data_IF_478651436473
#
_entry.id   IF_478651436473
#
_cell.length_a   1.000
_cell.length_b   1.000
_cell.length_c   1.000
_cell.angle_alpha   90.00
_cell.angle_beta   90.00
_cell.angle_gamma   90.00
#
_symmetry.space_group_name_H-M   'P 1'
#
loop_
_entity.id
_entity.type
_entity.pdbx_description
1 polymer ?
#
# COMPACT_ATOMS: atom_id res chain seq x y z
N UNK A 1 8.98 11.69 1.30
CA UNK A 1 9.61 10.68 1.97
C UNK A 1 11.22 10.56 1.51
N UNK A 2 11.72 10.62 0.39
CA UNK A 2 13.35 10.74 0.10
C UNK A 2 14.12 12.03 0.59
N UNK A 3 13.19 13.10 0.28
CA UNK A 3 13.64 14.47 0.83
C UNK A 3 13.58 14.82 2.09
N UNK A 4 12.55 14.40 3.34
CA UNK A 4 12.80 14.41 4.81
C UNK A 4 13.08 12.83 5.77
N UNK A 5 14.12 12.24 5.80
CA UNK A 5 14.55 11.37 6.42
C UNK A 5 14.25 11.12 7.80
N UNK A 6 13.03 12.25 8.26
CA UNK A 6 12.37 12.01 9.72
C UNK A 6 10.85 11.40 9.52
N UNK A 7 10.56 11.43 7.97
CA UNK A 7 8.78 10.78 7.61
C UNK A 7 9.08 9.17 8.24
N UNK A 8 8.56 9.04 8.53
CA UNK A 8 8.01 7.54 8.98
C UNK A 8 7.10 7.11 8.06
N UNK A 9 6.13 7.66 8.29
CA UNK A 9 4.85 7.49 7.80
C UNK A 9 4.06 8.70 6.38
N UNK A 10 3.18 8.23 5.61
CA UNK A 10 2.81 9.48 4.24
C UNK A 10 1.60 8.54 3.91
N UNK A 11 0.83 9.52 4.10
CA UNK A 11 -1.17 9.14 3.43
C UNK A 11 -1.15 10.37 2.65
N UNK A 12 -2.29 9.81 1.76
CA UNK A 12 -2.77 10.55 0.47
C UNK A 12 -4.56 10.91 0.90
N UNK A 13 -4.97 11.36 -0.01
CA UNK A 13 -6.38 11.80 0.08
C UNK A 13 -7.11 10.73 -0.09
N UNK A 14 -8.66 10.58 0.02
CA UNK A 14 -9.14 9.93 -0.18
C UNK A 14 -10.53 9.69 -0.09
N UNK A 15 -10.99 9.40 -1.60
CA UNK A 15 -11.89 10.07 -2.03
C UNK A 15 -12.88 9.45 -2.67
N UNK A 16 -14.31 9.40 -2.86
CA UNK A 16 -15.44 8.51 -3.54
C UNK A 16 -15.54 8.67 -4.91
N UNK A 17 -15.54 7.41 -5.19
CA UNK A 17 -15.58 6.83 -6.10
C UNK A 17 -16.70 6.93 -7.07
N UNK A 18 -17.94 6.33 -6.04
CA UNK A 18 -19.61 6.82 -6.21
C UNK A 18 -20.29 7.84 -5.29
N UNK A 19 -19.76 9.01 -5.18
CA UNK A 19 -20.31 9.85 -4.58
C UNK A 19 -21.69 10.12 -5.04
N UNK A 20 -21.71 10.29 -6.57
CA UNK A 20 -23.71 10.44 -7.24
C UNK A 20 -24.24 9.16 -6.75
N UNK A 21 -23.97 8.19 -6.50
CA UNK A 21 -24.89 6.85 -6.45
C UNK A 21 -25.80 6.73 -5.74
N UNK A 22 -26.22 7.34 -4.47
CA UNK A 22 -27.48 7.24 -3.75
C UNK A 22 -27.30 8.28 -3.16
N UNK A 23 -28.80 8.95 -2.24
CA UNK A 23 -28.72 9.68 -0.76
C UNK A 23 -27.15 9.59 0.11
N UNK A 24 -27.29 8.32 0.38
CA UNK A 24 -26.32 8.14 1.55
C UNK A 24 -25.04 8.18 1.14
N UNK A 25 -24.93 7.91 -0.03
CA UNK A 25 -23.80 7.84 -0.79
C UNK A 25 -23.14 9.79 -0.50
N UNK A 26 -23.99 10.43 -1.27
CA UNK A 26 -24.21 11.87 -1.57
C UNK A 26 -24.14 12.24 0.05
N UNK A 27 -24.03 12.26 1.16
CA UNK A 27 -24.07 12.60 2.21
C UNK A 27 -22.82 12.49 3.20
N UNK A 28 -21.91 11.82 2.12
CA UNK A 28 -20.69 11.17 2.76
C UNK A 28 -19.26 11.83 2.25
N UNK A 29 -19.45 11.98 1.05
CA UNK A 29 -18.58 13.29 0.37
C UNK A 29 -17.93 14.19 1.07
N UNK A 30 -18.80 15.20 1.69
CA UNK A 30 -18.12 16.29 2.59
C UNK A 30 -17.57 16.12 3.97
N UNK A 31 -18.46 14.99 4.67
CA UNK A 31 -17.73 13.93 5.67
C UNK A 31 -15.98 13.45 5.43
N UNK A 32 -16.24 12.97 4.54
CA UNK A 32 -15.06 12.22 4.06
C UNK A 32 -13.72 13.27 3.58
N UNK A 33 -14.02 14.66 2.99
CA UNK A 33 -13.29 15.61 3.07
C UNK A 33 -12.35 15.93 4.26
N UNK A 34 -13.39 16.54 5.09
CA UNK A 34 -13.21 16.67 6.41
C UNK A 34 -12.23 15.87 7.08
N UNK A 35 -12.53 14.65 6.83
CA UNK A 35 -11.33 13.95 7.97
C UNK A 35 -10.57 12.96 7.43
N UNK A 36 -10.73 12.54 5.20
CA UNK A 36 -9.58 12.28 5.15
C UNK A 36 -8.39 13.41 4.35
N UNK A 37 -9.19 14.60 4.33
CA UNK A 37 -8.49 16.07 4.21
C UNK A 37 -8.35 17.10 5.10
N UNK A 38 -9.34 17.31 5.08
CA UNK A 38 -8.88 18.88 6.18
C UNK A 38 -8.18 18.62 7.54
N UNK A 39 -8.65 17.60 8.28
CA UNK A 39 -8.60 16.62 9.19
C UNK A 39 -6.60 16.72 9.39
N UNK A 40 -6.28 15.97 7.99
CA UNK A 40 -5.29 15.38 8.15
C UNK A 40 -4.37 16.47 7.71
N UNK A 41 -4.52 17.36 6.69
CA UNK A 41 -3.58 18.24 6.13
C UNK A 41 -3.02 19.07 7.67
N UNK A 42 -4.46 19.33 8.37
CA UNK A 42 -3.89 19.78 9.37
C UNK A 42 -3.35 19.39 10.43
N UNK A 43 -3.17 18.43 11.15
CA UNK A 43 -2.48 18.10 11.81
C UNK A 43 -1.09 16.84 10.97
N UNK A 44 -0.84 17.12 9.66
CA UNK A 44 0.67 17.20 9.42
C UNK A 44 1.44 18.48 9.43
N UNK A 45 0.62 19.74 9.62
CA UNK A 45 1.39 21.36 9.83
C UNK A 45 2.18 20.70 11.31
N UNK A 46 1.83 20.05 12.28
CA UNK A 46 2.10 19.32 13.35
C UNK A 46 3.36 18.32 12.84
N UNK A 47 3.41 17.51 12.24
CA UNK A 47 3.96 16.54 11.59
C UNK A 47 3.96 15.06 12.50
N UNK A 48 2.27 15.12 13.40
CA UNK A 48 1.77 14.11 13.87
C UNK A 48 0.44 13.68 12.97
N UNK A 49 0.22 13.47 11.96
CA UNK A 49 -0.89 13.04 11.57
C UNK A 49 -1.26 11.83 12.81
N UNK A 50 -2.61 11.75 13.41
CA UNK A 50 -3.04 10.62 14.35
C UNK A 50 -3.60 9.82 13.79
N UNK A 51 -4.35 9.87 12.86
CA UNK A 51 -4.41 8.17 12.20
C UNK A 51 -4.21 8.19 10.36
N UNK A 52 -3.29 7.46 10.03
CA UNK A 52 -2.64 7.11 9.08
C UNK A 52 -4.09 6.15 8.32
N UNK A 53 -4.54 6.39 7.60
CA UNK A 53 -5.86 5.22 7.00
C UNK A 53 -4.88 3.83 6.41
N UNK A 54 -5.85 2.78 6.42
CA UNK A 54 -5.71 1.57 5.97
C UNK A 54 -5.71 1.71 4.27
N UNK A 55 -6.29 2.27 4.03
CA UNK A 55 -6.97 2.29 2.40
C UNK A 55 -5.20 3.00 1.35
N UNK A 56 -4.70 3.98 1.68
CA UNK A 56 -3.73 4.89 1.41
C UNK A 56 -2.79 5.35 2.12
N UNK A 57 -2.01 4.44 2.67
CA UNK A 57 -0.75 4.79 3.37
C UNK A 57 0.60 4.20 2.76
N UNK A 58 1.72 4.79 2.96
CA UNK A 58 2.94 3.99 2.72
C UNK A 58 3.41 4.59 4.03
N UNK A 59 4.69 3.58 3.84
CA UNK A 59 5.62 3.18 5.93
C UNK A 59 6.81 3.42 5.56
N UNK A 60 8.40 4.00 5.75
CA UNK A 60 9.13 3.74 5.63
C UNK A 60 9.73 2.49 6.82
N UNK A 61 10.26 0.86 6.06
CA UNK A 61 10.79 0.17 6.46
C UNK A 61 12.13 0.59 7.17
N UNK A 62 13.29 1.47 6.55
CA UNK A 62 13.97 1.40 7.54
C UNK A 62 14.93 3.05 7.21
N UNK A 63 15.47 3.27 8.28
CA UNK A 63 16.26 4.71 8.44
C UNK A 63 17.38 4.69 6.66
N UNK A 64 17.18 5.90 6.11
CA UNK A 64 17.99 5.58 5.01
C UNK A 64 19.73 5.70 5.09
N UNK A 65 19.79 6.46 6.16
CA UNK A 65 21.12 6.42 6.45
C UNK A 65 22.27 5.19 7.25
N UNK A 66 21.20 4.87 8.23
CA UNK A 66 22.01 3.77 9.51
C UNK A 66 21.00 2.18 9.27
N UNK A 67 20.27 2.24 7.98
CA UNK A 67 19.50 1.31 7.86
C UNK A 67 19.15 0.45 9.66
N UNK A 68 18.28 1.35 10.19
CA UNK A 68 18.15 1.03 11.62
C UNK A 68 16.23 0.91 11.22
N UNK A 69 15.98 -0.31 11.43
CA UNK A 69 14.82 -0.58 11.32
C UNK A 69 13.41 0.12 11.74
N UNK A 70 12.54 0.91 11.66
CA UNK A 70 11.51 1.85 11.58
C UNK A 70 10.42 1.05 12.05
N UNK A 71 9.97 0.89 10.60
CA UNK A 71 8.71 0.37 10.67
C UNK A 71 8.35 -1.01 10.92
N UNK A 72 9.38 -1.76 10.88
CA UNK A 72 9.17 -3.45 10.69
C UNK A 72 10.58 -3.38 12.20
N UNK A 73 10.49 -2.63 13.15
CA UNK A 73 10.90 -2.87 14.53
C UNK A 73 10.74 -4.18 15.09
N UNK A 74 11.15 -4.73 15.72
CA UNK A 74 10.70 -5.16 17.10
C UNK A 74 9.46 -4.98 17.72
N UNK A 75 9.73 -3.46 18.21
CA UNK A 75 8.65 -2.70 19.32
C UNK A 75 7.50 -2.40 18.25
N UNK A 76 7.27 -2.18 17.10
CA UNK A 76 6.35 -2.28 16.25
C UNK A 76 5.39 -3.64 16.65
N UNK A 77 6.15 -4.70 16.14
CA UNK A 77 5.79 -5.73 15.54
C UNK A 77 5.09 -6.51 17.05
N UNK A 78 6.16 -6.50 18.25
CA UNK A 78 5.49 -6.87 19.09
C UNK A 78 4.76 -6.73 19.82
N UNK A 79 4.27 -5.49 19.93
CA UNK A 79 3.07 -4.38 20.24
C UNK A 79 1.63 -4.66 19.11
N UNK A 80 2.07 -4.73 17.97
CA UNK A 80 1.37 -4.67 17.36
C UNK A 80 0.50 -6.87 16.79
N UNK A 81 1.63 -7.36 17.53
CA UNK A 81 0.94 -8.72 17.56
C UNK A 81 0.11 -9.37 18.68
N UNK A 82 -0.42 -8.05 19.51
CA UNK A 82 -1.43 -8.51 20.45
C UNK A 82 -2.36 -8.95 20.50
N UNK A 83 -3.20 -10.03 20.55
CA UNK A 83 -4.21 -10.52 20.28
C UNK A 83 -5.31 -10.72 21.95
N UNK A 84 -4.96 -10.22 22.78
CA UNK A 84 -5.32 -10.66 24.03
C UNK A 84 -6.06 -9.22 24.40
N UNK A 85 -7.51 -9.23 24.21
CA UNK A 85 -8.46 -8.18 24.37
C UNK A 85 -9.31 -8.95 25.73
N UNK A 86 -8.85 -8.33 26.72
CA UNK A 86 -9.88 -8.78 27.89
C UNK A 86 -10.55 -7.57 28.36
N UNK A 87 -10.48 -6.71 28.05
CA UNK A 87 -11.11 -5.36 27.96
C UNK A 87 -11.84 -4.53 26.62
N UNK A 88 -12.71 -3.69 27.51
CA UNK A 88 -13.80 -3.22 26.11
C UNK A 88 -13.15 -2.63 24.97
N UNK A 89 -11.82 -1.75 25.71
CA UNK A 89 -11.18 -1.01 25.49
C UNK A 89 -9.92 -1.54 24.39
N UNK A 90 -9.44 -2.28 24.99
CA UNK A 90 -8.55 -3.45 23.53
C UNK A 90 -9.48 -4.10 22.82
N UNK A 91 -10.81 -4.37 23.05
CA UNK A 91 -11.32 -5.16 21.48
C UNK A 91 -11.32 -3.67 21.02
N UNK A 92 -12.24 -2.86 21.36
CA UNK A 92 -12.12 -1.18 20.68
C UNK A 92 -11.23 -0.88 19.86
N UNK A 93 -10.27 -1.05 20.29
CA UNK A 93 -8.79 -0.68 20.05
C UNK A 93 -8.03 -1.33 18.79
N UNK A 94 -7.57 -2.93 19.05
CA UNK A 94 -7.32 -3.51 18.58
C UNK A 94 -7.84 -3.86 16.86
N UNK A 95 -9.62 -4.64 17.34
CA UNK A 95 -9.93 -5.48 16.46
C UNK A 95 -10.52 -4.17 15.41
N UNK A 96 -11.12 -2.92 15.91
CA UNK A 96 -12.14 -2.01 15.23
C UNK A 96 -11.33 -1.06 14.33
N UNK A 97 -10.12 -0.73 14.50
CA UNK A 97 -9.30 0.38 13.90
C UNK A 97 -7.41 0.46 14.31
N UNK A 98 -7.10 -1.21 13.46
CA UNK A 98 -5.90 -1.87 13.43
C UNK A 98 -4.80 -0.58 12.70
N UNK A 99 -5.67 0.07 11.60
CA UNK A 99 -4.81 1.36 10.93
C UNK A 99 -4.15 2.22 12.08
N UNK A 100 -5.62 3.23 13.02
CA UNK A 100 -5.59 4.02 13.91
C UNK A 100 -4.50 3.35 14.59
N UNK A 101 -4.80 2.32 15.53
CA UNK A 101 -3.63 1.17 16.64
C UNK A 101 -2.22 1.48 15.92
N UNK A 102 -1.74 1.36 14.82
CA UNK A 102 -0.86 1.35 14.12
C UNK A 102 -0.31 2.44 14.36
N UNK A 103 -0.80 3.69 13.47
CA UNK A 103 -0.38 4.27 14.08
C UNK A 103 -0.06 5.53 15.15
N UNK A 104 -1.02 5.29 15.78
CA UNK A 104 -0.36 5.54 17.72
C UNK A 104 1.05 4.22 18.31
N UNK A 105 0.86 3.30 17.65
CA UNK A 105 2.39 2.53 17.99
C UNK A 105 3.37 3.34 17.31
N UNK A 106 3.00 4.01 16.02
CA UNK A 106 4.25 4.61 15.65
C UNK A 106 4.86 5.75 16.29
N UNK A 107 3.40 6.86 16.97
CA UNK A 107 4.29 8.25 17.64
C UNK A 107 4.34 7.69 18.79
N UNK A 108 3.77 6.51 19.35
CA UNK A 108 4.67 5.93 20.82
C UNK A 108 5.96 5.43 20.77
N UNK A 109 6.47 4.57 19.72
CA UNK A 109 7.94 4.57 19.72
C UNK A 109 8.62 5.02 19.08
N UNK A 110 8.38 5.66 18.01
CA UNK A 110 9.05 6.89 17.02
C UNK A 110 8.99 8.40 17.28
N UNK A 111 8.77 8.67 18.37
CA UNK A 111 8.04 10.52 18.78
C UNK A 111 9.06 11.59 18.12
N UNK A 112 10.09 11.08 17.96
CA UNK A 112 10.94 12.32 16.59
C UNK A 112 10.92 12.01 15.35
N UNK A 113 9.78 11.36 14.62
CA UNK A 113 9.99 10.93 13.59
C UNK A 113 8.43 11.48 13.65
N UNK A 114 7.92 11.73 11.91
CA UNK A 114 6.75 12.44 11.67
C UNK A 114 5.77 11.42 10.61
N UNK A 115 4.23 11.32 10.73
CA UNK A 115 3.56 11.47 9.61
C UNK A 115 3.03 12.64 9.37
N UNK A 116 2.96 12.37 7.99
CA UNK A 116 2.34 13.27 7.18
C UNK A 116 1.39 13.00 6.26
N UNK A 117 0.88 14.10 5.64
CA UNK A 117 -0.32 13.76 4.65
C UNK A 117 0.21 14.62 3.25
N UNK A 118 -0.17 13.67 2.33
CA UNK A 118 0.30 14.66 0.91
C UNK A 118 -1.32 14.82 0.09
N UNK A 119 -1.04 16.17 0.01
CA UNK A 119 -2.54 17.07 -0.59
C UNK A 119 -2.78 16.24 -2.21
N UNK A 120 -1.76 16.04 -3.29
CA UNK A 120 -1.69 15.83 -4.12
C UNK A 120 -1.86 14.24 -4.36
N UNK A 121 -1.62 13.35 -3.41
CA UNK A 121 -2.00 11.80 -4.16
C UNK A 121 -3.35 11.40 -3.56
N UNK A 122 -4.09 11.17 -4.33
CA UNK A 122 -5.23 10.59 -4.35
C UNK A 122 -5.64 9.08 -4.52
N UNK A 123 -6.83 8.58 -4.13
CA UNK A 123 -6.85 7.44 -3.79
C UNK A 123 -8.75 7.28 -3.94
N UNK A 124 -8.97 6.55 -4.49
CA UNK A 124 -10.89 6.00 -4.65
C UNK A 124 -11.14 5.39 -3.96
N UNK A 125 -12.28 5.05 -2.95
CA UNK A 125 -12.61 3.63 -2.43
C UNK A 125 -14.69 4.26 -2.76
N UNK A 126 -15.48 2.73 -2.73
CA UNK A 126 -16.63 2.64 -2.98
C UNK A 126 -17.24 2.80 -1.59
N UNK A 127 -17.99 3.50 -1.19
CA UNK A 127 -18.47 4.59 0.20
C UNK A 127 -19.72 3.16 0.07
N UNK A 128 -20.52 3.02 1.39
CA UNK A 128 -22.05 2.66 1.57
C UNK A 128 -22.76 2.99 0.97
N UNK A 129 -23.24 2.36 0.26
CA UNK A 129 -25.02 3.16 -0.65
C UNK A 129 -25.78 2.62 -0.24
N UNK A 130 -25.62 1.11 0.59
CA UNK A 130 -26.35 0.82 1.70
C UNK A 130 -26.79 1.48 3.20
N UNK A 131 -27.65 1.85 3.57
CA UNK A 131 -27.77 2.54 5.39
C UNK A 131 -27.68 1.37 6.25
N UNK A 132 -27.85 -0.17 5.80
CA UNK A 132 -27.26 -0.96 6.95
C UNK A 132 -25.74 -1.20 7.43
N UNK A 133 -24.95 -1.03 5.67
CA UNK A 133 -24.08 -1.25 5.62
C UNK A 133 -23.01 0.38 6.38
N UNK A 134 -23.51 1.32 5.71
CA UNK A 134 -23.36 2.51 6.44
C UNK A 134 -23.33 2.36 7.93
N UNK A 135 -24.25 1.68 8.55
CA UNK A 135 -24.21 1.59 10.34
C UNK A 135 -23.58 0.76 10.76
N UNK A 136 -23.39 0.19 10.08
CA UNK A 136 -22.10 -1.30 10.63
C UNK A 136 -20.55 -0.55 10.43
N UNK A 137 -20.48 0.17 9.61
CA UNK A 137 -19.13 0.84 9.19
C UNK A 137 -18.79 1.80 10.28
N UNK A 138 -19.75 3.05 10.27
CA UNK A 138 -19.88 4.01 10.97
C UNK A 138 -19.57 3.51 12.69
N UNK A 139 -20.39 2.53 13.12
CA UNK A 139 -20.31 1.93 14.69
C UNK A 139 -18.93 1.84 14.40
N UNK A 140 -18.13 0.95 14.00
CA UNK A 140 -17.20 0.67 14.03
C UNK A 140 -16.12 1.97 14.22
N UNK A 141 -16.49 2.65 13.11
CA UNK A 141 -15.07 3.81 12.61
C UNK A 141 -15.11 5.01 14.44
N UNK A 142 -16.28 5.37 14.80
CA UNK A 142 -16.83 6.26 15.81
C UNK A 142 -16.08 5.31 17.17
N UNK A 143 -16.55 4.03 17.42
CA UNK A 143 -16.03 3.41 18.58
C UNK A 143 -14.50 3.12 18.93
N UNK A 144 -13.63 2.92 17.35
CA UNK A 144 -12.48 2.63 17.26
C UNK A 144 -11.39 4.45 17.26
N UNK A 145 -12.43 5.06 17.07
CA UNK A 145 -11.92 6.94 17.05
C UNK A 145 -11.58 6.89 18.77
N UNK A 146 -13.34 6.73 19.36
CA UNK A 146 -12.57 7.17 20.70
C UNK A 146 -11.79 6.99 21.56
N UNK A 147 -11.66 5.14 21.76
CA UNK A 147 -10.61 4.33 21.99
C UNK A 147 -9.26 5.29 21.73
N UNK A 148 -8.71 5.50 20.32
CA UNK A 148 -7.63 5.66 19.98
C UNK A 148 -7.28 7.25 20.44
N UNK A 149 -8.47 7.78 19.96
CA UNK A 149 -8.20 9.26 20.98
C UNK A 149 -7.83 9.61 21.87
N UNK A 150 -8.34 8.38 23.42
CA UNK A 150 -7.88 7.96 24.53
C UNK A 150 -6.81 7.25 24.93
N UNK A 151 -5.73 6.85 23.99
CA UNK A 151 -4.58 6.58 23.91
C UNK A 151 -3.65 7.27 23.81
N UNK A 152 -3.92 8.05 22.32
CA UNK A 152 -3.34 9.18 22.44
C UNK A 152 -2.80 10.17 23.27
N UNK A 153 -4.34 10.69 23.67
CA UNK A 153 -4.28 12.12 24.83
C UNK A 153 -3.56 11.39 26.02
N UNK A 154 -2.76 10.35 26.60
CA UNK A 154 -1.64 9.67 26.97
C UNK A 154 -0.24 9.63 27.12
N UNK A 155 -0.58 9.99 25.73
CA UNK A 155 0.89 10.05 24.93
C UNK A 155 1.96 11.31 25.55
N UNK A 156 2.76 10.99 26.18
CA UNK A 156 3.65 12.14 26.27
C UNK A 156 4.43 13.23 25.36
N UNK A 157 4.49 12.49 24.14
CA UNK A 157 5.37 12.80 23.60
C UNK A 157 5.08 13.02 21.90
N UNK A 158 3.64 14.29 21.93
CA UNK A 158 2.94 14.19 20.78
C UNK A 158 3.76 15.26 20.26
N UNK A 159 4.26 15.97 18.94
CA UNK A 159 4.76 17.36 18.55
C UNK A 159 3.67 18.59 18.86
N UNK A 160 4.58 19.19 19.46
CA UNK A 160 3.98 20.88 19.94
C UNK A 160 4.66 21.96 19.19
N UNK A 161 4.03 23.15 18.86
CA UNK A 161 4.67 24.07 18.62
C UNK A 161 4.05 25.08 19.53
N UNK A 162 4.70 26.39 20.37
CA UNK A 162 3.88 27.25 21.08
C UNK A 162 3.05 27.01 21.78
N UNK A 163 1.84 27.81 21.93
CA UNK A 163 0.85 27.44 22.63
C UNK A 163 -0.13 26.28 22.74
N UNK A 164 0.15 25.57 21.38
CA UNK A 164 -0.67 24.64 20.94
C UNK A 164 0.20 23.07 21.11
N UNK A 165 -0.54 22.52 21.57
CA UNK A 165 0.03 21.04 21.66
C UNK A 165 -0.68 20.13 20.82
N UNK A 166 -0.44 19.32 20.33
CA UNK A 166 -0.87 18.35 19.39
C UNK A 166 -2.03 17.45 20.19
N UNK A 167 -0.97 17.38 21.97
CA UNK A 167 -2.41 16.60 22.39
C UNK A 167 -3.02 17.17 23.14
N UNK A 168 -3.41 18.68 23.51
CA UNK A 168 -4.70 19.45 23.18
C UNK A 168 -5.96 19.46 22.36
N UNK A 169 -4.71 19.75 21.07
CA UNK A 169 -5.80 19.31 20.06
C UNK A 169 -6.63 18.21 19.86
N UNK A 170 -5.83 16.91 20.41
CA UNK A 170 -6.81 15.18 20.35
C UNK A 170 -7.71 15.08 21.31
N UNK A 171 -6.89 15.89 22.47
CA UNK A 171 -8.11 16.36 24.00
C UNK A 171 -9.44 16.81 23.36
N UNK A 172 -9.27 17.79 22.75
CA UNK A 172 -10.64 18.98 22.11
C UNK A 172 -11.50 17.98 21.17
N UNK A 173 -10.53 17.08 20.42
CA UNK A 173 -11.41 16.39 19.28
C UNK A 173 -11.58 15.34 20.25
N UNK A 174 -11.58 14.46 20.60
CA UNK A 174 -11.43 13.38 21.98
C UNK A 174 -13.24 14.07 22.23
N UNK A 175 -13.08 15.22 23.41
CA UNK A 175 -14.35 15.47 23.96
C UNK A 175 -15.32 16.52 23.32
N UNK A 176 -15.00 16.66 21.89
CA UNK A 176 -16.03 17.47 20.95
C UNK A 176 -16.83 16.00 20.32
N UNK A 177 -15.98 14.72 19.64
CA UNK A 177 -16.65 13.69 19.26
C UNK A 177 -17.50 12.78 20.42
N UNK A 178 -17.11 13.39 21.56
CA UNK A 178 -18.29 12.97 22.38
C UNK A 178 -19.18 13.80 23.13
N UNK A 179 -19.34 14.83 23.09
CA UNK A 179 -20.21 15.97 23.33
C UNK A 179 -21.13 16.34 21.90
N UNK A 180 -21.14 15.69 20.51
CA UNK A 180 -21.67 16.24 19.46
C UNK A 180 -22.92 15.69 19.43
N UNK A 181 -23.63 14.44 20.13
CA UNK A 181 -24.80 14.55 20.13
C UNK A 181 -25.73 15.31 20.70
N UNK A 182 -24.90 15.90 22.30
CA UNK A 182 -25.48 16.91 22.96
C UNK A 182 -25.35 18.56 22.10
N UNK A 183 -24.23 19.04 21.36
CA UNK A 183 -24.54 20.27 20.86
C UNK A 183 -25.32 20.02 19.67
N UNK A 184 -26.08 18.51 19.15
CA UNK A 184 -27.16 18.96 17.89
C UNK A 184 -28.29 18.79 18.90
N UNK A 185 -28.36 18.39 20.10
CA UNK A 185 -29.83 18.20 20.35
C UNK A 185 -30.09 19.80 21.16
N UNK A 186 -29.04 20.67 21.37
CA UNK A 186 -28.93 21.71 22.18
C UNK A 186 -29.65 22.57 20.60
N UNK A 187 -29.00 21.92 19.93
CA UNK A 187 -29.29 23.47 18.38
C UNK A 187 -30.91 23.37 18.58
N UNK A 188 -31.56 22.02 18.00
CA UNK A 188 -32.32 21.60 18.10
C UNK A 188 -33.32 22.30 19.41
N UNK A 189 -32.80 22.02 20.59
CA UNK A 189 -33.81 23.11 21.52
C UNK A 189 -33.16 24.44 21.07
N UNK A 190 -32.38 25.20 20.63
CA UNK A 190 -32.70 26.59 20.67
C UNK A 190 -33.62 27.20 19.56
N UNK A 191 -33.61 25.81 18.50
CA UNK A 191 -34.24 26.53 17.09
C UNK A 191 -35.49 26.34 17.47
N UNK A 192 -36.75 25.36 18.05
CA UNK A 192 -37.33 25.07 19.07
C UNK A 192 -38.19 26.40 19.69
N UNK A 193 -37.20 27.12 21.03
CA UNK A 193 -37.47 28.25 21.26
C UNK A 193 -37.36 29.46 20.91
N UNK A 194 -36.94 29.56 19.29
CA UNK A 194 -36.59 30.78 18.64
C UNK A 194 -37.85 30.66 18.16
N UNK A 195 -38.46 29.69 17.91
CA UNK A 195 -39.74 29.39 16.35
C UNK A 195 -40.82 29.02 17.00
N UNK A 196 -40.48 28.62 18.20
CA UNK A 196 -41.99 28.18 18.91
C UNK A 196 -42.72 29.05 19.87
N UNK A 197 -41.41 29.19 20.39
CA UNK A 197 -42.08 30.22 22.26
C UNK A 197 -41.39 31.82 21.41
N UNK A 198 -41.27 31.97 20.32
CA UNK A 198 -40.81 33.38 19.80
C UNK A 198 -40.15 34.17 20.41
N UNK A 199 -39.07 33.70 21.08
CA UNK A 199 -38.16 34.50 22.02
C UNK A 199 -36.95 34.85 20.91
N UNK A 200 -36.20 36.33 21.22
CA UNK A 200 -35.40 36.68 20.49
C UNK A 200 -34.10 35.28 20.24
N UNK A 201 -33.76 35.10 19.48
CA UNK A 201 -32.94 34.17 17.71
C UNK A 201 -31.47 34.54 19.13
N UNK A 202 -31.01 33.17 19.31
CA UNK A 202 -29.63 33.27 20.27
C UNK A 202 -28.26 34.02 19.34
N UNK A 203 -28.30 35.20 18.67
CA UNK A 203 -27.54 36.11 17.94
C UNK A 203 -26.13 35.36 17.58
N UNK A 204 -25.90 35.20 19.19
CA UNK A 204 -23.87 35.24 19.23
C UNK A 204 -23.94 33.33 18.94
N UNK A 205 -24.69 32.48 18.70
CA UNK A 205 -24.92 31.03 18.68
C UNK A 205 -25.29 31.44 16.94
N UNK A 206 -26.18 31.98 16.07
CA UNK A 206 -25.98 31.85 14.46
C UNK A 206 -24.93 32.52 14.29
N UNK A 207 -23.99 33.49 14.77
CA UNK A 207 -22.76 34.03 14.33
C UNK A 207 -21.92 33.33 14.11
N UNK A 208 -21.83 32.34 15.17
CA UNK A 208 -20.63 31.32 15.59
C UNK A 208 -20.77 30.14 13.99
N UNK A 209 -22.21 29.76 14.34
CA UNK A 209 -22.41 28.54 13.47
C UNK A 209 -21.85 29.12 11.47
N UNK A 210 -22.64 30.64 11.37
CA UNK A 210 -22.42 31.30 10.02
C UNK A 210 -21.19 31.38 10.30
N UNK A 211 -20.09 31.93 10.51
CA UNK A 211 -18.51 31.52 11.30
C UNK A 211 -17.62 30.52 10.34
N UNK A 212 -18.20 29.34 11.45
CA UNK A 212 -17.53 28.03 11.20
C UNK A 212 -17.94 27.54 9.42
N UNK A 213 -19.12 27.75 9.21
CA UNK A 213 -19.53 27.40 7.54
C UNK A 213 -19.35 28.36 6.62
N UNK A 214 -19.57 29.10 7.00
CA UNK A 214 -19.17 30.66 6.44
C UNK A 214 -17.72 30.84 5.74
N UNK A 215 -17.00 30.37 6.44
CA UNK A 215 -15.04 30.92 6.29
C UNK A 215 -15.09 29.48 5.68
N UNK A 216 -15.47 28.30 5.77
CA UNK A 216 -15.27 27.26 5.19
C UNK A 216 -15.61 27.30 3.66
N UNK A 217 -16.91 27.46 3.30
CA UNK A 217 -17.53 28.19 2.26
C UNK A 217 -16.99 28.95 1.38
N UNK A 218 -16.41 30.34 1.85
CA UNK A 218 -15.58 31.31 1.29
C UNK A 218 -14.11 30.87 1.03
N UNK A 219 -13.69 29.88 1.49
CA UNK A 219 -12.30 29.19 1.26
C UNK A 219 -12.34 28.50 -0.14
N UNK A 220 -13.91 27.64 -0.03
CA UNK A 220 -13.95 27.07 -1.45
C UNK A 220 -14.56 27.67 -2.62
N UNK A 221 -15.07 29.15 -2.42
CA UNK A 221 -15.12 30.19 -3.72
C UNK A 221 -14.19 30.49 -4.04
N UNK A 222 -12.94 30.94 -2.94
CA UNK A 222 -11.56 31.59 -3.27
C UNK A 222 -10.81 30.65 -4.09
N UNK A 223 -11.05 28.78 -3.86
CA UNK A 223 -10.46 27.69 -4.11
C UNK A 223 -11.14 27.69 -5.68
N UNK A 224 -12.14 28.69 -6.36
CA UNK A 224 -13.13 27.81 -7.36
C UNK A 224 -13.38 26.70 -7.11
N UNK A 225 -13.66 26.32 -6.02
CA UNK A 225 -14.25 24.39 -6.02
C UNK A 225 -15.29 24.27 -5.73
N UNK A 226 -16.73 24.61 -6.46
CA UNK A 226 -17.98 25.46 -6.34
C UNK A 226 -18.74 23.77 -6.14
N UNK A 227 -18.12 22.77 -6.62
CA UNK A 227 -18.34 21.44 -6.28
C UNK A 227 -18.95 20.94 -4.86
N UNK A 228 -17.94 21.43 -3.88
CA UNK A 228 -17.47 21.29 -2.49
C UNK A 228 -18.80 22.06 -1.99
N UNK A 229 -19.04 23.22 -2.36
CA UNK A 229 -20.07 24.00 -1.39
C UNK A 229 -21.76 23.22 -1.86
N UNK A 230 -22.19 22.60 -3.07
CA UNK A 230 -23.23 21.75 -3.30
C UNK A 230 -22.75 20.60 -1.93
N UNK A 231 -21.48 19.75 -1.85
CA UNK A 231 -21.51 19.07 -0.81
C UNK A 231 -21.42 19.06 0.82
N UNK A 232 -21.28 20.54 0.79
CA UNK A 232 -21.31 20.86 2.03
C UNK A 232 -22.83 21.08 2.40
N UNK A 233 -23.23 21.80 1.80
CA UNK A 233 -25.05 22.01 1.37
C UNK A 233 -25.34 20.01 2.03
N UNK A 234 -25.40 19.04 1.12
CA UNK A 234 -26.01 18.09 1.91
C UNK A 234 -25.47 17.18 2.94
N UNK A 235 -24.17 18.11 3.31
CA UNK A 235 -23.66 17.47 4.85
C UNK A 235 -24.24 18.31 5.88
N UNK A 236 -24.94 19.34 5.64
CA UNK A 236 -25.38 20.56 6.42
C UNK A 236 -26.72 19.40 7.32
N UNK A 237 -27.65 18.99 6.13
CA UNK A 237 -28.83 18.92 5.92
C UNK A 237 -28.89 17.80 6.63
N UNK A 238 -27.27 16.35 6.95
CA UNK A 238 -27.06 15.23 7.13
C UNK A 238 -26.23 15.10 8.50
N UNK A 239 -26.45 16.49 9.07
CA UNK A 239 -25.77 16.93 10.59
C UNK A 239 -26.61 16.11 11.37
N UNK A 240 -27.98 16.13 11.22
CA UNK A 240 -28.56 15.46 12.62
C UNK A 240 -28.26 13.93 12.48
N UNK A 241 -28.19 13.14 11.67
CA UNK A 241 -27.71 11.88 11.11
C UNK A 241 -26.11 12.02 11.70
N UNK A 242 -25.27 12.50 10.94
CA UNK A 242 -23.74 12.33 11.58
C UNK A 242 -23.47 12.32 12.95
N UNK A 243 -23.86 13.47 13.40
CA UNK A 243 -23.27 14.20 14.56
C UNK A 243 -24.10 14.09 16.20
N UNK A 244 -25.61 13.32 15.84
CA UNK A 244 -25.95 12.89 16.51
C UNK A 244 -26.79 11.65 16.36
N UNK A 245 -27.50 10.71 15.63
CA UNK A 245 -27.73 9.48 15.44
C UNK A 245 -26.55 8.51 15.57
N UNK A 246 -25.85 8.72 14.10
CA UNK A 246 -24.83 7.59 14.71
C UNK A 246 -23.94 7.46 15.35
N UNK A 247 -23.52 8.82 16.57
CA UNK A 247 -22.42 8.53 17.13
C UNK A 247 -23.54 7.92 18.65
N UNK A 248 -24.73 8.11 18.82
CA UNK A 248 -25.64 7.90 19.83
C UNK A 248 -25.86 6.23 19.61
N UNK A 249 -26.34 5.97 18.21
CA UNK A 249 -25.86 4.59 18.20
C UNK A 249 -24.47 3.52 18.52
N UNK A 250 -23.57 4.44 18.27
CA UNK A 250 -22.26 3.49 17.97
C UNK A 250 -21.69 3.38 19.72
N UNK A 251 -22.29 4.70 20.20
CA UNK A 251 -22.30 4.15 22.12
C UNK A 251 -22.95 3.22 22.81
N UNK A 252 -24.37 3.28 22.04
CA UNK A 252 -25.14 1.93 22.42
C UNK A 252 -24.54 0.74 22.44
N UNK A 253 -23.78 0.66 21.37
CA UNK A 253 -23.74 -0.63 20.93
C UNK A 253 -22.21 -0.70 21.01
N UNK A 254 -21.50 -0.32 21.58
CA UNK A 254 -20.11 -0.11 21.76
C UNK A 254 -19.22 -1.75 21.97
N UNK A 255 -20.35 -2.31 22.70
CA UNK A 255 -20.08 -4.41 23.01
C UNK A 255 -20.01 -4.79 21.62
N UNK A 256 -21.04 -4.13 20.65
CA UNK A 256 -21.00 -5.03 19.20
C UNK A 256 -19.95 -5.20 18.16
N UNK A 257 -19.01 -5.85 18.48
CA UNK A 257 -17.59 -6.40 17.19
C UNK A 257 -18.16 -7.22 15.95
N UNK A 258 -19.43 -7.18 15.73
CA UNK A 258 -19.60 -8.01 14.70
C UNK A 258 -19.42 -6.97 13.35
N UNK A 259 -18.56 -7.94 12.85
CA UNK A 259 -19.11 -7.45 11.24
C UNK A 259 -19.63 -7.58 10.34
N UNK A 260 -20.48 -6.47 10.06
CA UNK A 260 -21.45 -6.94 9.40
C UNK A 260 -21.55 -7.83 8.16
N UNK A 261 -22.56 -8.41 7.36
CA UNK A 261 -22.61 -9.52 6.31
C UNK A 261 -20.79 -10.00 5.96
N UNK A 262 -20.12 -8.64 5.61
CA UNK A 262 -18.64 -8.71 5.19
C UNK A 262 -17.90 -9.88 5.71
N UNK A 263 -18.01 -10.23 6.48
CA UNK A 263 -17.02 -11.41 7.18
C UNK A 263 -18.22 -12.85 7.30
N UNK A 264 -18.97 -13.11 7.00
CA UNK A 264 -19.73 -14.16 6.92
C UNK A 264 -18.91 -15.49 6.04
N UNK A 265 -17.59 -16.13 6.72
CA UNK A 265 -17.22 -17.10 5.93
C UNK A 265 -18.20 -18.16 5.99
N UNK A 266 -18.81 -18.66 4.50
CA UNK A 266 -20.05 -19.38 4.81
C UNK A 266 -18.59 -20.54 4.42
N UNK A 267 -18.87 -21.71 5.93
CA UNK A 267 -18.11 -22.44 6.23
C UNK A 267 -18.70 -23.64 5.19
N UNK A 268 -17.85 -24.57 4.72
CA UNK A 268 -18.49 -25.96 4.22
C UNK A 268 -19.76 -26.57 4.11
N UNK A 269 -20.42 -25.94 4.79
CA UNK A 269 -21.97 -26.78 5.23
C UNK A 269 -23.02 -25.62 5.91
N UNK A 270 -22.99 -24.49 5.27
CA UNK A 270 -23.95 -23.35 5.29
C UNK A 270 -24.05 -22.94 6.61
N UNK A 271 -23.67 -23.00 7.84
CA UNK A 271 -23.66 -22.66 8.85
C UNK A 271 -23.00 -21.09 9.49
N UNK A 272 -24.03 -20.47 9.39
CA UNK A 272 -23.82 -19.04 9.97
C UNK A 272 -23.23 -19.30 11.04
N UNK A 273 -21.16 -19.36 11.24
CA UNK A 273 -20.61 -19.20 11.68
C UNK A 273 -20.48 -17.46 12.18
N UNK A 274 -20.90 -17.45 13.19
CA UNK A 274 -20.90 -15.60 13.92
C UNK A 274 -19.96 -16.25 14.50
N UNK A 275 -18.59 -15.33 14.42
CA UNK A 275 -17.69 -15.72 14.79
C UNK A 275 -17.72 -14.95 16.56
N UNK A 276 -18.17 -15.42 17.46
CA UNK A 276 -18.89 -14.56 18.83
C UNK A 276 -18.16 -14.92 19.87
N UNK A 277 -17.25 -15.89 19.85
CA UNK A 277 -16.50 -16.49 21.09
C UNK A 277 -14.95 -17.00 20.11
N UNK A 278 -13.74 -16.03 19.78
CA UNK A 278 -12.70 -16.23 20.16
C UNK A 278 -11.78 -17.07 20.55
N UNK A 279 -12.27 -18.56 20.43
CA UNK A 279 -11.80 -19.53 20.97
C UNK A 279 -10.13 -19.61 20.95
N UNK A 280 -9.26 -20.71 21.35
CA UNK A 280 -7.91 -20.30 21.60
C UNK A 280 -7.27 -20.37 20.41
N UNK A 281 -6.70 -19.51 19.57
CA UNK A 281 -6.25 -19.46 17.99
C UNK A 281 -5.30 -20.84 17.85
N UNK A 282 -6.04 -21.66 17.09
CA UNK A 282 -5.33 -22.95 16.28
C UNK A 282 -4.59 -22.23 15.56
N UNK A 283 -2.93 -22.01 15.42
CA UNK A 283 -2.36 -22.30 14.60
C UNK A 283 -2.32 -23.19 12.86
N UNK A 284 -3.42 -24.26 13.90
CA UNK A 284 -3.21 -25.25 12.36
C UNK A 284 -4.83 -25.27 11.49
N UNK A 285 -5.41 -24.07 11.76
CA UNK A 285 -6.55 -23.43 11.02
C UNK A 285 -5.81 -22.41 9.80
N UNK A 286 -4.75 -22.01 9.99
CA UNK A 286 -4.22 -21.35 8.54
C UNK A 286 -3.55 -22.60 7.86
N UNK A 287 -4.25 -22.36 6.54
CA UNK A 287 -3.74 -23.26 5.30
C UNK A 287 -2.30 -23.21 5.23
N UNK A 288 -1.78 -24.22 5.47
CA UNK A 288 -0.01 -23.96 4.96
C UNK A 288 0.35 -24.03 3.77
N UNK A 289 0.39 -23.60 2.27
CA UNK A 289 0.91 -23.86 1.49
C UNK A 289 2.05 -23.14 0.66
N UNK A 290 3.03 -24.20 0.06
CA UNK A 290 3.94 -23.14 -0.55
C UNK A 290 3.46 -22.49 -1.85
N UNK A 291 4.41 -21.31 -2.12
CA UNK A 291 4.67 -19.99 -3.39
C UNK A 291 4.17 -20.69 -4.61
N UNK A 292 4.96 -22.27 -4.69
CA UNK A 292 5.04 -22.76 -5.63
C UNK A 292 3.42 -23.50 -5.93
N UNK A 293 3.03 -23.78 -4.75
CA UNK A 293 1.46 -24.77 -5.02
C UNK A 293 0.54 -23.42 -5.34
N UNK A 294 0.38 -22.56 -4.57
CA UNK A 294 -0.14 -21.17 -4.40
C UNK A 294 -0.40 -20.38 -5.81
N UNK A 295 1.04 -20.19 -6.86
CA UNK A 295 1.32 -20.04 -8.52
C UNK A 295 0.57 -20.53 -9.06
N UNK A 296 0.85 -22.38 -8.92
CA UNK A 296 0.15 -23.47 -9.77
C UNK A 296 -1.41 -23.21 -9.55
N UNK A 297 -2.03 -22.68 -8.86
CA UNK A 297 -3.10 -22.85 -8.67
C UNK A 297 -3.58 -21.56 -9.37
N UNK A 298 -3.18 -21.00 -9.29
CA UNK A 298 -3.59 -19.44 -9.86
C UNK A 298 -3.56 -19.60 -11.33
N UNK A 299 -2.67 -20.04 -11.68
CA UNK A 299 -2.29 -20.80 -13.36
C UNK A 299 -3.32 -21.65 -13.52
N UNK A 300 -3.55 -22.58 -13.10
CA UNK A 300 -4.84 -23.76 -13.51
C UNK A 300 -6.30 -22.87 -12.93
N UNK A 301 -6.64 -21.68 -11.60
CA UNK A 301 -7.29 -21.06 -12.06
C UNK A 301 -8.20 -20.10 -13.03
N UNK A 302 -6.61 -19.78 -13.66
CA UNK A 302 -6.82 -18.40 -15.04
C UNK A 302 -7.00 -19.21 -15.88
N UNK A 303 -5.93 -20.44 -15.99
CA UNK A 303 -6.51 -21.42 -17.37
C UNK A 303 -7.71 -22.15 -17.38
N UNK A 304 -8.47 -22.29 -16.05
CA UNK A 304 -9.67 -22.51 -16.35
C UNK A 304 -10.93 -21.17 -16.77
N UNK A 305 -10.58 -20.31 -16.66
CA UNK A 305 -11.27 -19.08 -17.65
C UNK A 305 -10.75 -18.43 -18.71
N UNK A 306 -9.60 -19.34 -19.76
CA UNK A 306 -10.06 -19.84 -21.31
C UNK A 306 -10.69 -20.02 -21.65
N UNK A 307 -11.85 -19.94 -22.40
CA UNK A 307 -12.74 -19.74 -23.08
C UNK A 307 -14.04 -18.77 -23.38
N UNK A 308 -13.89 -17.87 -23.74
CA UNK A 308 -15.15 -16.81 -24.02
C UNK A 308 -15.14 -15.16 -23.54
N UNK A 309 -14.10 -14.68 -24.54
CA UNK A 309 -14.22 -12.88 -24.51
C UNK A 309 -14.48 -12.12 -23.59
N UNK A 310 -14.19 -11.49 -22.75
CA UNK A 310 -14.17 -9.79 -22.47
C UNK A 310 -13.69 -9.30 -23.64
N UNK A 311 -15.08 -8.79 -24.37
CA UNK A 311 -14.78 -8.14 -25.71
C UNK A 311 -15.01 -6.40 -25.04
N UNK A 312 -13.83 -5.45 -24.65
CA UNK A 312 -13.99 -4.20 -24.13
C UNK A 312 -15.06 -3.48 -24.88
N UNK A 313 -16.29 -2.75 -24.38
CA UNK A 313 -17.00 -2.09 -25.08
C UNK A 313 -16.76 -0.83 -25.69
N UNK A 314 -16.47 -0.77 -27.18
CA UNK A 314 -16.28 -0.30 -28.06
C UNK A 314 -17.13 1.29 -27.91
N UNK A 315 -17.15 1.75 -27.45
CA UNK A 315 -17.71 3.30 -27.16
C UNK A 315 -17.09 3.95 -26.20
N UNK A 316 -15.69 4.04 -25.91
CA UNK A 316 -15.36 5.07 -25.50
C UNK A 316 -15.49 6.32 -25.88
N UNK A 317 -16.46 7.45 -25.30
CA UNK A 317 -16.18 9.14 -25.62
C UNK A 317 -15.43 9.52 -25.44
N UNK A 318 -14.51 10.19 -26.26
CA UNK A 318 -13.40 11.18 -26.10
C UNK A 318 -13.60 12.24 -25.45
N UNK A 319 -13.47 12.06 -24.23
CA UNK A 319 -13.21 13.41 -23.27
C UNK A 319 -12.02 13.08 -22.39
N UNK A 320 -10.94 13.37 -23.13
CA UNK A 320 -9.52 14.47 -22.30
C UNK A 320 -9.26 13.96 -20.93
N UNK A 321 -8.69 12.82 -20.65
CA UNK A 321 -8.11 12.17 -19.71
C UNK A 321 -6.47 12.22 -20.02
N UNK A 322 -5.64 12.61 -19.04
CA UNK A 322 -3.83 12.32 -19.66
C UNK A 322 -3.71 10.98 -18.90
N UNK A 323 -3.33 9.85 -19.79
CA UNK A 323 -2.24 9.13 -19.55
C UNK A 323 -1.31 9.22 -18.33
N UNK A 324 -1.44 8.82 -17.47
CA UNK A 324 -0.41 8.75 -16.63
C UNK A 324 0.76 7.48 -16.96
N UNK A 325 1.35 7.77 -17.78
CA UNK A 325 3.25 7.40 -17.81
C UNK A 325 3.93 7.46 -16.82
N UNK A 326 3.78 7.17 -15.82
CA UNK A 326 4.77 7.08 -14.46
C UNK A 326 5.11 5.81 -14.07
N UNK A 327 6.43 5.38 -15.50
CA UNK A 327 7.08 4.19 -14.46
C UNK A 327 7.73 4.53 -13.61
N UNK A 328 7.27 3.54 -12.57
CA UNK A 328 8.23 3.76 -11.50
C UNK A 328 9.84 2.65 -11.42
N UNK A 329 10.29 4.15 -10.87
CA UNK A 329 12.13 3.85 -10.84
C UNK A 329 12.46 2.17 -10.27
N UNK A 330 11.79 1.98 -9.40
CA UNK A 330 11.50 0.65 -8.80
C UNK A 330 10.81 -0.46 -8.63
N UNK A 331 9.84 -0.96 -10.08
CA UNK A 331 9.11 -1.86 -11.28
C UNK A 331 9.75 -2.41 -12.05
N UNK A 332 11.74 -2.90 -11.58
CA UNK A 332 12.15 -4.11 -12.73
C UNK A 332 11.82 -5.34 -12.18
N UNK A 333 11.58 -5.91 -12.94
CA UNK A 333 11.16 -7.22 -12.37
C UNK A 333 12.21 -8.26 -11.85
N UNK A 334 12.43 -8.39 -10.99
CA UNK A 334 13.44 -9.54 -10.68
C UNK A 334 13.21 -10.53 -10.56
N UNK A 335 14.01 -10.97 -11.79
CA UNK A 335 13.45 -12.94 -11.78
C UNK A 335 14.75 -13.53 -10.96
N UNK A 336 14.24 -13.82 -10.07
CA UNK A 336 15.31 -15.06 -9.25
C UNK A 336 15.57 -16.46 -9.85
N UNK A 337 17.16 -16.49 -9.76
CA UNK A 337 18.05 -17.80 -10.23
C UNK A 337 18.38 -18.48 -9.26
N UNK A 338 18.22 -19.80 -9.00
CA UNK A 338 18.49 -20.20 -7.65
C UNK A 338 19.89 -20.74 -7.62
N UNK A 339 20.44 -20.39 -6.40
CA UNK A 339 21.97 -20.76 -5.83
C UNK A 339 22.47 -22.32 -5.39
N UNK A 340 23.10 -22.95 -5.96
CA UNK A 340 23.87 -23.97 -5.61
C UNK A 340 25.46 -23.39 -5.07
N UNK A 341 25.57 -24.29 -3.62
CA UNK A 341 26.51 -24.49 -2.96
C UNK A 341 28.05 -24.24 -3.26
N UNK A 342 28.66 -23.97 -2.56
CA UNK A 342 29.66 -24.60 -1.66
C UNK A 342 31.11 -23.64 -1.38
N UNK A 343 31.39 -24.14 0.02
CA UNK A 343 32.27 -23.83 0.93
C UNK A 343 33.71 -23.76 0.48
N UNK A 344 34.50 -22.71 1.03
CA UNK A 344 35.80 -22.70 0.97
C UNK A 344 36.47 -23.11 2.01
N UNK A 345 37.97 -23.44 2.68
CA UNK A 345 38.65 -23.37 3.36
C UNK A 345 40.32 -24.11 2.83
N UNK A 346 41.51 -24.38 3.06
CA UNK A 346 42.11 -23.19 3.10
C UNK A 346 43.79 -23.06 2.72
N UNK A 347 43.86 -21.89 1.76
CA UNK A 347 45.94 -21.73 2.14
C UNK A 347 46.75 -22.35 1.32
N UNK A 348 47.89 -22.15 1.36
CA UNK A 348 48.67 -20.92 1.52
C UNK A 348 49.90 -19.79 0.35
N UNK A 349 50.47 -18.64 1.60
CA UNK A 349 51.68 -17.77 0.95
C UNK A 349 51.88 -16.81 0.03
N UNK A 350 52.34 -16.04 -0.17
CA UNK A 350 52.99 -15.28 0.91
C UNK A 350 53.29 -13.26 0.52
N UNK A 351 54.18 -12.82 1.70
CA UNK A 351 54.77 -11.67 1.31
C UNK A 351 54.11 -10.43 1.34
N UNK A 352 54.21 -9.59 2.39
CA UNK A 352 54.80 -8.27 2.94
C UNK A 352 54.88 -7.15 2.18
N UNK A 353 54.11 -6.00 2.07
CA UNK A 353 54.93 -4.90 2.77
C UNK A 353 54.05 -3.83 3.38
N UNK A 354 54.73 -3.02 4.68
CA UNK A 354 53.95 -2.25 5.99
C UNK A 354 53.90 -0.61 5.39
N UNK A 355 53.05 0.37 6.10
CA UNK A 355 53.36 1.00 7.49
C UNK A 355 52.13 1.77 7.20
N UNK A 356 51.57 2.66 8.19
CA UNK A 356 51.03 2.69 8.83
C UNK A 356 50.27 4.62 9.00
N UNK A 357 49.20 4.55 9.45
CA UNK A 357 48.32 6.01 9.21
C UNK A 357 48.05 7.08 10.30
N UNK A 358 47.59 8.09 9.92
CA UNK A 358 47.17 8.91 10.70
C UNK A 358 46.07 9.33 10.24
N UNK A 359 44.85 9.83 11.27
CA UNK A 359 44.20 10.52 12.43
C UNK A 359 43.44 11.97 12.65
N UNK A 360 42.26 11.59 12.31
CA UNK A 360 40.63 12.18 13.05
C UNK A 360 41.41 13.66 12.49
N UNK A 361 39.34 14.58 13.01
CA UNK A 361 39.21 15.62 13.24
C UNK A 361 37.98 16.19 11.59
N UNK A 362 37.12 15.96 11.46
CA UNK A 362 35.55 17.51 12.21
C UNK A 362 35.65 18.45 11.40
N UNK A 363 34.99 18.54 10.17
CA UNK A 363 34.57 19.63 9.97
C UNK A 363 33.95 21.03 10.42
N UNK A 364 33.76 22.26 9.70
CA UNK A 364 33.10 23.42 9.88
C UNK A 364 33.00 23.92 8.87
N UNK A 365 31.85 24.10 8.23
CA UNK A 365 31.72 24.79 7.05
C UNK A 365 31.20 26.14 7.08
N UNK A 366 31.80 27.62 6.53
CA UNK A 366 30.91 28.57 6.83
C UNK A 366 31.57 28.87 4.79
N UNK A 367 30.44 29.74 3.94
CA UNK A 367 30.85 30.15 2.80
C UNK A 367 31.43 31.25 2.65
N UNK A 368 32.65 31.42 1.92
CA UNK A 368 32.84 32.82 1.54
C UNK A 368 33.47 32.87 -0.11
N UNK A 369 32.59 34.01 -0.50
CA UNK A 369 32.64 33.89 -2.29
C UNK A 369 33.63 34.55 -2.35
N UNK A 370 35.02 34.07 -3.30
CA UNK A 370 35.55 35.40 -3.97
C UNK A 370 35.60 35.03 -5.63
N UNK A 371 35.30 36.62 -6.16
CA UNK A 371 35.91 36.36 -7.89
C UNK A 371 37.04 36.77 -8.20
N UNK A 372 37.90 37.11 -9.09
CA UNK A 372 39.02 37.49 -9.91
C UNK A 372 39.00 36.90 -10.94
N UNK A 373 38.78 38.05 -11.56
CA UNK A 373 38.84 38.54 -13.25
C UNK A 373 40.08 39.05 -13.58
N UNK A 374 40.66 38.33 -14.98
CA UNK A 374 41.73 39.53 -16.28
C UNK A 374 42.61 38.56 -16.22
N UNK A 375 43.96 38.75 -17.07
CA UNK A 375 43.99 38.89 -18.71
C UNK A 375 44.99 37.92 -18.66
N UNK A 376 45.17 38.25 -20.71
CA UNK A 376 45.42 37.19 -21.19
C UNK A 376 46.73 37.28 -21.71
N UNK A 377 47.15 36.05 -22.90
CA UNK A 377 48.20 36.16 -23.94
C UNK A 377 48.00 35.56 -25.23
N UNK A 378 48.29 35.49 -26.09
CA UNK A 378 47.66 35.42 -27.65
C UNK A 378 48.07 33.92 -28.37
N UNK A 379 47.00 33.66 -28.95
CA UNK A 379 47.38 32.88 -30.39
C UNK A 379 46.50 31.09 -30.61
N UNK A 380 45.54 31.60 -31.80
CA UNK A 380 45.40 30.40 -32.30
C UNK A 380 43.65 30.87 -32.63
N UNK A 381 43.10 30.45 -34.07
CA UNK A 381 41.11 30.80 -34.26
C UNK A 381 41.16 29.45 -34.29
N UNK A 382 39.16 29.73 -34.39
CA UNK A 382 38.35 28.55 -33.38
C UNK A 382 38.26 27.79 -34.31
N UNK A 383 37.88 26.44 -33.86
CA UNK A 383 36.84 25.69 -33.73
C UNK A 383 36.06 25.03 -32.57
N UNK A 384 34.48 25.25 -32.92
CA UNK A 384 33.47 25.15 -32.22
C UNK A 384 33.00 23.83 -31.79
N UNK A 385 33.61 23.59 -30.30
CA UNK A 385 33.07 22.14 -30.31
C UNK A 385 32.50 22.94 -28.16
N UNK A 386 31.12 22.15 -28.58
CA UNK A 386 30.14 22.47 -27.24
C UNK A 386 30.69 21.85 -26.20
N UNK A 387 30.98 22.09 -25.41
CA UNK A 387 31.26 21.49 -23.84
C UNK A 387 29.78 21.32 -22.99
N UNK A 388 29.62 20.03 -22.67
CA UNK A 388 28.21 19.67 -21.89
C UNK A 388 29.15 19.12 -20.52
N UNK A 389 28.75 19.76 -19.75
CA UNK A 389 29.02 19.77 -18.11
C UNK A 389 28.68 18.40 -18.12
N UNK A 390 29.56 17.24 -17.80
CA UNK A 390 29.46 16.24 -16.47
C UNK A 390 29.18 16.02 -15.62
N UNK A 391 27.95 15.91 -14.64
CA UNK A 391 28.15 15.69 -13.31
C UNK A 391 29.06 14.75 -12.53
N UNK A 392 29.70 15.52 -11.51
CA UNK A 392 30.80 15.12 -10.97
C UNK A 392 30.16 14.24 -9.60
N UNK A 393 30.31 12.40 -9.70
CA UNK A 393 30.27 11.53 -8.71
C UNK A 393 31.33 10.88 -8.68
N UNK A 394 31.51 10.49 -7.28
CA UNK A 394 32.71 9.59 -6.88
C UNK A 394 32.32 7.86 -7.29
N UNK A 395 33.01 7.35 -8.48
CA UNK A 395 32.75 6.11 -8.19
C UNK A 395 33.41 5.31 -7.33
N UNK A 396 32.66 4.27 -6.12
CA UNK A 396 33.24 3.54 -5.53
C UNK A 396 34.07 2.39 -6.24
N UNK A 397 35.10 2.09 -6.30
CA UNK A 397 35.70 0.90 -6.48
C UNK A 397 35.10 -0.02 -5.76
N UNK A 398 34.18 -1.60 -6.75
CA UNK A 398 34.98 -2.55 -6.39
C UNK A 398 34.94 -3.25 -7.38
N UNK A 399 36.07 -3.72 -8.03
CA UNK A 399 36.04 -5.07 -9.15
C UNK A 399 35.92 -4.36 -10.52
N UNK A 400 37.35 -4.23 -10.76
CA UNK A 400 37.37 -4.39 -12.35
C UNK A 400 38.65 -5.64 -12.60
N UNK A 401 37.97 -6.62 -13.62
CA UNK A 401 38.89 -7.28 -14.17
C UNK A 401 38.04 -7.47 -16.01
N UNK A 402 38.61 -7.60 -17.01
CA UNK A 402 38.26 -7.22 -17.81
C UNK A 402 37.94 -8.79 -18.70
N UNK A 403 37.58 -8.87 -19.48
CA UNK A 403 36.18 -10.17 -20.39
C UNK A 403 37.53 -10.52 -21.38
N UNK A 404 38.18 -11.95 -21.40
CA UNK A 404 38.27 -12.15 -22.83
C UNK A 404 37.71 -13.12 -23.55
N UNK A 405 37.24 -12.88 -24.95
CA UNK A 405 36.29 -13.06 -25.76
C UNK A 405 37.13 -14.45 -26.34
N UNK A 406 36.57 -15.71 -26.25
CA UNK A 406 36.45 -16.30 -27.23
C UNK A 406 37.95 -17.55 -28.19
N UNK A 407 37.33 -18.50 -28.15
CA UNK A 407 38.58 -19.60 -29.25
C UNK A 407 37.50 -21.50 -28.52
N UNK A 408 36.99 -21.45 -30.06
CA UNK A 408 36.43 -22.30 -29.79
C UNK A 408 37.34 -23.98 -30.13
N UNK A 409 37.16 -25.71 -29.64
CA UNK A 409 37.13 -26.02 -30.98
C UNK A 409 35.76 -27.43 -30.53
N UNK A 410 35.03 -27.50 -31.90
CA UNK A 410 34.55 -28.81 -31.64
C UNK A 410 35.49 -29.92 -32.08
N UNK A 411 35.14 -31.02 -32.20
CA UNK A 411 35.32 -32.41 -32.82
C UNK A 411 36.01 -33.54 -31.31
N UNK A 412 35.37 -34.27 -31.72
CA UNK A 412 36.02 -35.70 -30.92
C UNK A 412 35.44 -36.23 -29.69
N UNK A 413 34.26 -36.94 -29.09
CA UNK A 413 34.26 -38.17 -28.95
C UNK A 413 35.16 -38.95 -27.87
N UNK A 414 34.25 -39.44 -26.99
CA UNK A 414 33.48 -40.46 -27.17
C UNK A 414 33.42 -41.28 -25.46
N UNK A 415 32.13 -41.28 -24.91
CA UNK A 415 31.39 -41.95 -24.33
C UNK A 415 31.88 -41.96 -23.07
N UNK A 416 30.50 -42.07 -21.56
CA UNK A 416 29.91 -43.00 -21.54
C UNK A 416 29.05 -42.64 -20.33
N UNK A 417 27.73 -42.97 -20.26
CA UNK A 417 26.95 -42.67 -19.41
C UNK A 417 25.90 -41.40 -18.88
N UNK A 418 24.70 -41.35 -19.89
CA UNK A 418 23.27 -40.77 -19.66
C UNK A 418 22.34 -41.67 -19.85
N UNK A 419 21.61 -42.61 -19.36
CA UNK A 419 20.81 -43.35 -19.50
C UNK A 419 19.09 -42.59 -19.68
N UNK A 420 18.77 -41.71 -20.75
CA UNK A 420 17.98 -41.51 -21.31
C UNK A 420 17.94 -40.78 -22.90
N UNK A 421 16.50 -40.98 -22.99
CA UNK A 421 16.91 -40.01 -24.44
C UNK A 421 16.79 -39.27 -24.73
N UNK A 422 18.10 -38.75 -26.24
CA UNK A 422 18.53 -37.57 -26.02
C UNK A 422 17.28 -36.25 -26.36
N UNK A 423 17.66 -35.42 -26.94
CA UNK A 423 16.49 -34.16 -27.15
C UNK A 423 15.94 -34.39 -28.59
N UNK A 424 16.90 -35.18 -29.63
CA UNK A 424 16.32 -35.33 -30.86
C UNK A 424 15.91 -36.40 -30.65
N UNK A 425 16.05 -37.63 -29.65
CA UNK A 425 15.27 -38.87 -30.16
C UNK A 425 13.64 -38.39 -29.58
N UNK A 426 13.62 -37.65 -28.49
CA UNK A 426 12.60 -37.19 -28.04
C UNK A 426 11.29 -36.07 -29.10
N UNK A 427 11.95 -35.25 -30.21
CA UNK A 427 11.37 -34.56 -30.88
C UNK A 427 10.74 -35.74 -32.25
N UNK A 428 11.82 -36.31 -32.45
CA UNK A 428 11.33 -37.64 -33.12
C UNK A 428 10.55 -38.56 -33.29
N UNK A 429 9.95 -38.78 -32.12
CA UNK A 429 9.60 -40.16 -31.36
C UNK A 429 7.89 -39.10 -31.29
N UNK A 430 7.94 -37.77 -30.83
CA UNK A 430 6.50 -36.94 -31.02
C UNK A 430 6.25 -36.93 -32.49
N UNK A 431 6.59 -36.50 -33.17
CA UNK A 431 6.44 -36.34 -34.76
C UNK A 431 6.04 -37.80 -35.48
N UNK A 432 6.42 -38.62 -34.99
CA UNK A 432 6.02 -40.32 -35.51
C UNK A 432 4.94 -40.51 -34.74
N UNK A 433 4.55 -40.12 -32.93
CA UNK A 433 2.90 -40.66 -32.24
C UNK A 433 2.29 -39.67 -32.99
N UNK A 434 2.31 -38.09 -33.73
CA UNK A 434 1.98 -36.78 -34.29
C UNK A 434 1.16 -37.63 -35.53
N UNK A 435 2.07 -38.08 -36.25
CA UNK A 435 1.91 -38.76 -37.55
C UNK A 435 0.44 -39.74 -37.74
N UNK A 436 0.46 -40.62 -36.88
CA UNK A 436 -0.47 -41.26 -36.82
C UNK A 436 -1.70 -41.34 -35.57
N UNK A 437 -1.74 -40.13 -35.16
CA UNK A 437 -2.76 -39.60 -34.24
C UNK A 437 -3.69 -38.65 -34.62
N UNK A 438 -5.43 -39.03 -34.44
CA UNK A 438 -5.76 -37.76 -34.43
C UNK A 438 -5.92 -36.47 -33.90
N UNK A 439 -5.80 -35.43 -34.29
CA UNK A 439 -5.36 -34.01 -33.61
C UNK A 439 -7.03 -33.64 -32.45
N UNK A 440 -7.98 -33.92 -33.18
CA UNK A 440 -9.32 -33.86 -32.58
C UNK A 440 -9.65 -34.20 -30.91
N UNK A 441 -8.97 -35.30 -30.86
CA UNK A 441 -9.16 -36.31 -29.84
C UNK A 441 -7.91 -36.91 -28.71
N UNK A 442 -7.02 -36.11 -29.67
CA UNK A 442 -5.50 -36.80 -28.83
C UNK A 442 -5.20 -35.77 -27.69
N UNK A 443 -5.05 -35.97 -26.65
CA UNK A 443 -4.76 -35.13 -25.59
C UNK A 443 -2.67 -35.19 -25.33
N UNK A 444 -2.13 -33.98 -24.89
CA UNK A 444 -0.78 -33.67 -24.38
C UNK A 444 -0.69 -35.11 -23.68
N UNK A 445 -1.49 -35.50 -22.48
CA UNK A 445 -1.21 -36.15 -21.55
C UNK A 445 -1.41 -37.79 -22.06
N UNK A 446 -2.14 -38.15 -22.87
CA UNK A 446 -1.85 -39.33 -23.82
C UNK A 446 -0.70 -39.98 -24.75
N UNK A 447 -0.36 -38.53 -25.38
CA UNK A 447 0.92 -38.97 -26.27
C UNK A 447 2.13 -38.65 -25.33
N UNK A 448 2.56 -38.04 -24.01
CA UNK A 448 3.33 -38.49 -23.34
C UNK A 448 2.80 -39.89 -22.39
N UNK A 449 2.07 -40.60 -22.26
CA UNK A 449 1.99 -42.06 -21.76
C UNK A 449 2.51 -42.80 -23.20
N UNK A 450 2.15 -42.16 -24.03
CA UNK A 450 2.79 -43.03 -25.24
C UNK A 450 4.21 -43.07 -25.29
N UNK A 451 5.04 -42.01 -24.94
CA UNK A 451 6.25 -41.53 -25.37
C UNK A 451 6.62 -42.70 -24.02
N UNK A 452 6.34 -42.73 -23.01
CA UNK A 452 6.86 -43.40 -21.58
C UNK A 452 6.71 -45.23 -21.95
N UNK A 453 5.50 -45.10 -22.56
CA UNK A 453 5.84 -46.58 -23.09
C UNK A 453 6.72 -46.83 -24.26
N UNK A 454 6.95 -45.85 -25.39
CA UNK A 454 8.01 -46.23 -26.49
C UNK A 454 9.59 -46.44 -25.61
N UNK A 455 9.52 -45.64 -24.51
CA UNK A 455 11.00 -45.84 -24.33
C UNK A 455 10.73 -46.57 -23.00
N UNK A 456 10.44 -47.30 -22.12
CA UNK A 456 10.23 -47.81 -21.61
C UNK A 456 10.72 -47.29 -19.63
N UNK A 457 10.32 -46.03 -19.97
CA UNK A 457 11.00 -44.89 -18.62
C UNK A 457 10.40 -43.84 -18.45
N UNK A 458 9.87 -43.47 -17.02
CA UNK A 458 9.15 -42.48 -16.59
C UNK A 458 9.44 -41.08 -16.90
N UNK A 459 8.91 -40.30 -17.94
CA UNK A 459 9.84 -39.33 -18.67
C UNK A 459 8.85 -38.03 -17.67
N UNK A 460 8.59 -37.77 -16.42
CA UNK A 460 7.85 -36.54 -15.53
C UNK A 460 8.96 -35.92 -15.26
N UNK A 461 9.93 -36.32 -15.02
CA UNK A 461 11.04 -35.12 -14.97
C UNK A 461 11.44 -34.17 -15.89
N UNK A 462 11.40 -35.28 -17.43
CA UNK A 462 11.53 -34.19 -18.44
C UNK A 462 10.30 -33.80 -19.00
N UNK A 463 8.82 -33.55 -18.76
CA UNK A 463 7.59 -33.12 -19.03
C UNK A 463 7.95 -31.93 -19.68
N UNK A 464 8.55 -30.88 -18.97
CA UNK A 464 8.69 -29.32 -19.58
C UNK A 464 9.30 -29.53 -21.32
N UNK A 465 10.06 -30.46 -21.45
CA UNK A 465 10.79 -30.50 -22.41
C UNK A 465 10.03 -31.43 -23.38
N UNK A 466 9.37 -32.48 -22.94
CA UNK A 466 8.44 -32.95 -23.99
C UNK A 466 7.40 -32.00 -24.42
N UNK A 467 7.00 -31.04 -23.27
CA UNK A 467 5.39 -30.44 -23.71
C UNK A 467 6.06 -29.93 -25.12
N UNK A 468 7.44 -28.82 -25.15
CA UNK A 468 7.72 -27.72 -25.96
C UNK A 468 8.17 -28.56 -27.37
N UNK A 469 8.35 -29.79 -27.01
CA UNK A 469 8.37 -30.55 -28.29
C UNK A 469 7.22 -30.76 -28.84
N UNK A 470 6.46 -30.95 -28.42
CA UNK A 470 4.90 -31.48 -28.61
C UNK A 470 4.91 -29.85 -29.40
N UNK A 471 4.45 -28.73 -28.94
CA UNK A 471 4.34 -27.58 -29.12
C UNK A 471 5.06 -27.16 -30.20
N UNK A 472 6.32 -27.57 -30.26
CA UNK A 472 6.87 -26.95 -31.47
C UNK A 472 6.92 -27.85 -32.81
N UNK A 473 6.51 -29.23 -32.73
CA UNK A 473 5.68 -30.41 -33.98
C UNK A 473 4.35 -30.31 -34.36
N UNK A 474 3.73 -29.52 -33.39
CA UNK A 474 2.24 -28.69 -33.96
C UNK A 474 2.53 -27.47 -34.48
N UNK A 475 3.18 -26.60 -34.04
CA UNK A 475 3.28 -25.44 -34.81
C UNK A 475 4.27 -25.23 -36.40
N UNK A 476 4.85 -26.44 -36.37
CA UNK A 476 5.61 -26.45 -37.98
C UNK A 476 4.50 -27.25 -38.66
N UNK A 477 3.57 -27.94 -38.39
CA UNK A 477 2.29 -28.35 -38.77
C UNK A 477 1.43 -27.11 -39.57
N UNK A 478 1.57 -26.66 -38.79
CA UNK A 478 0.18 -24.99 -38.81
C UNK A 478 0.62 -23.79 -40.00
N UNK A 479 1.80 -24.11 -40.10
CA UNK A 479 2.43 -22.95 -41.37
C UNK A 479 2.66 -24.36 -42.12
#
# INVERSE_FOLDING_TARGET
MVHDKKAIGVCGETELANAKQSLVTMMQVYEYFISHHMAKAFESLFGSVSCLPGCFTLYRLRTPDTHKPLFVSNTIIDSYSENRVDTLHMKNLLHLGEDRYLTTLILRHFPTYKTLFIRDAHAYTVAPDDWKVLLSQRRRWINSTVHNLGELVFLDQLCGFCCFSMRFIVMIDLVSTIIQPVTVAYIIYLIYRAVGDKEDIPVISAIMIAAVYGLQAMVFVLRRKWDMIGWMVFYILAIPMFSFFLPLYSFWRMDDFSWGATRLVLGEAGKKIVVHDEGKFDPRSIPLKSWNDYENELWDKESNHSIGSWVPPTKMMNEGYAESRTASIYGRETVYEPAMSRAYSPAPSQAHMMYPPPGYHSGHNTPTHMSVIGFPAAGVPPTASFYQPTPSRPASNYIGVDIPRTGTPEQGAFFADAHGPTDAELDRAVEDILRDADLATTTKREIRSRLEQRFGMDLSSRKRVVNEAIDRVLLARAG
#
